data_IF_746694372369
#
_entry.id   IF_746694372369
#
_cell.length_a   1.000
_cell.length_b   1.000
_cell.length_c   1.000
_cell.angle_alpha   90.00
_cell.angle_beta   90.00
_cell.angle_gamma   90.00
#
_symmetry.space_group_name_H-M   'P 1'
#
loop_
_entity.id
_entity.type
_entity.pdbx_description
1 polymer ?
#
# COMPACT_ATOMS: atom_id res chain seq x y z
N UNK A 1 -12.89 -14.42 -4.64
CA UNK A 1 -12.53 -13.36 -5.63
C UNK A 1 -13.02 -11.90 -4.83
N UNK A 2 -11.93 -11.16 -4.03
CA UNK A 2 -12.09 -9.76 -3.81
C UNK A 2 -11.83 -9.13 -5.22
N UNK A 3 -12.67 -7.92 -5.05
CA UNK A 3 -12.16 -6.76 -6.00
C UNK A 3 -11.50 -6.32 -5.33
N UNK A 4 -10.24 -6.05 -5.52
CA UNK A 4 -9.20 -5.14 -4.96
C UNK A 4 -9.10 -3.76 -5.63
N UNK A 5 -9.21 -2.92 -4.28
CA UNK A 5 -9.40 -1.28 -5.05
C UNK A 5 -7.82 -0.99 -3.94
N UNK A 6 -7.16 -0.20 -4.90
CA UNK A 6 -6.24 0.78 -4.18
C UNK A 6 -6.20 2.12 -3.75
N UNK A 7 -5.76 2.37 -2.97
CA UNK A 7 -5.39 3.84 -2.96
C UNK A 7 -4.20 4.28 -2.66
N UNK A 8 -3.83 5.38 -3.60
CA UNK A 8 -2.49 6.31 -3.09
C UNK A 8 -2.84 7.52 -2.33
N UNK A 9 -2.24 7.96 -1.30
CA UNK A 9 -2.23 9.07 -0.70
C UNK A 9 -0.97 9.56 -0.53
N UNK A 10 -0.90 11.09 -1.32
CA UNK A 10 -0.38 11.78 -0.78
C UNK A 10 -0.53 13.32 0.08
N UNK A 11 0.44 13.34 1.36
CA UNK A 11 -0.01 14.12 1.97
C UNK A 11 0.97 15.69 1.44
N UNK A 12 0.93 16.87 1.72
CA UNK A 12 1.31 18.05 1.23
C UNK A 12 2.80 18.01 2.49
N UNK A 13 3.18 17.86 3.60
CA UNK A 13 3.81 18.15 4.05
C UNK A 13 4.53 16.59 4.48
N UNK A 14 3.93 16.04 4.37
CA UNK A 14 4.69 14.18 4.61
C UNK A 14 4.83 13.63 3.23
N UNK A 15 4.50 14.03 2.23
CA UNK A 15 4.42 12.98 0.85
C UNK A 15 3.67 12.31 0.99
N UNK A 16 4.12 11.11 0.21
CA UNK A 16 3.70 9.55 -0.04
C UNK A 16 3.07 8.95 1.04
N UNK A 17 2.41 9.12 1.78
CA UNK A 17 1.51 8.47 2.43
C UNK A 17 1.59 7.05 2.52
N UNK A 18 0.67 6.70 1.60
CA UNK A 18 0.70 5.40 0.98
C UNK A 18 2.07 4.31 0.53
N UNK A 19 3.26 5.29 0.99
CA UNK A 19 4.65 4.32 0.66
C UNK A 19 4.98 3.39 1.87
N UNK A 20 5.04 2.01 1.64
CA UNK A 20 5.55 0.71 2.16
C UNK A 20 4.06 0.20 2.68
N UNK A 21 2.39 1.16 2.81
CA UNK A 21 1.60 0.06 3.11
C UNK A 21 0.95 -1.11 2.68
N UNK A 22 1.63 -1.60 1.34
CA UNK A 22 1.44 -2.82 0.72
C UNK A 22 2.87 -3.85 0.71
N UNK A 23 3.27 -3.64 1.58
CA UNK A 23 4.60 -4.39 2.18
C UNK A 23 4.47 -5.54 2.71
N UNK A 24 5.64 -6.38 2.66
CA UNK A 24 5.74 -7.68 3.83
C UNK A 24 5.75 -6.76 5.66
N UNK A 25 6.49 -5.56 5.39
CA UNK A 25 6.48 -5.22 7.02
C UNK A 25 5.41 -4.75 7.35
N UNK A 26 4.53 -4.34 6.24
CA UNK A 26 3.34 -3.92 6.81
C UNK A 26 2.08 -4.62 7.01
N UNK A 27 1.59 -5.16 6.17
CA UNK A 27 0.61 -6.24 6.22
C UNK A 27 0.91 -7.90 5.96
N UNK A 28 2.47 -7.79 6.28
CA UNK A 28 3.25 -9.61 6.00
C UNK A 28 2.28 -10.22 4.79
N UNK A 29 1.90 -11.46 5.30
CA UNK A 29 1.82 -12.78 4.22
C UNK A 29 0.46 -12.26 3.60
N UNK A 30 -0.34 -10.78 3.87
CA UNK A 30 -1.16 -10.66 2.92
C UNK A 30 -0.71 -9.42 1.62
N UNK A 31 0.54 -9.16 1.77
CA UNK A 31 1.06 -8.51 0.79
C UNK A 31 0.70 -8.37 -0.67
N UNK A 32 0.81 -7.50 -1.48
CA UNK A 32 1.36 -8.10 -2.95
C UNK A 32 1.99 -7.52 -3.55
N UNK A 33 2.87 -8.36 -3.83
CA UNK A 33 3.90 -8.02 -4.96
C UNK A 33 3.43 -7.63 -5.94
N UNK A 34 3.53 -6.84 -6.67
CA UNK A 34 3.19 -6.95 -7.90
C UNK A 34 4.34 -7.14 -8.96
N UNK A 35 3.86 -8.40 -9.46
CA UNK A 35 4.64 -8.89 -10.57
C UNK A 35 4.78 -8.35 -11.85
#
# INVERSE_FOLDING_TARGET
MANLIYLTIKGKTQGLLSSGCSSIDSIGNKYQTVT
#
